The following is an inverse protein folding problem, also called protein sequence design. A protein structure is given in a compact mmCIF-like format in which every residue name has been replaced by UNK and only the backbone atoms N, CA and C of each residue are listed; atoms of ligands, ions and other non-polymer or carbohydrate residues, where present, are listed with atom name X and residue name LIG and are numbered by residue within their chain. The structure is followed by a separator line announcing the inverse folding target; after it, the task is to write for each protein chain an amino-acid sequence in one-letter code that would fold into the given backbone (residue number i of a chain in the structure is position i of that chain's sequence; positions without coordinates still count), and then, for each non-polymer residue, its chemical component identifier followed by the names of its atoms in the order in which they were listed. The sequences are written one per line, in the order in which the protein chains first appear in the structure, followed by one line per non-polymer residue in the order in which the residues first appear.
data_IF_472241025157
#
_entry.id   IF_472241025157
#
_cell.length_a   1.000
_cell.length_b   1.000
_cell.length_c   1.000
_cell.angle_alpha   90.00
_cell.angle_beta   90.00
_cell.angle_gamma   90.00
#
_symmetry.space_group_name_H-M   'P 1'
#
loop_
_entity.id
_entity.type
_entity.pdbx_description
1 polymer ?
#
# COMPACT_ATOMS: atom_id res chain seq x y z
N UNK A 1 56.01 -45.43 20.64
CA UNK A 1 55.26 -43.88 20.99
C UNK A 1 54.47 -43.76 19.94
N UNK A 2 52.83 -43.93 20.59
CA UNK A 2 51.17 -44.13 19.91
C UNK A 2 51.68 -42.77 18.87
N UNK A 3 51.01 -42.44 17.57
CA UNK A 3 50.18 -41.44 17.08
C UNK A 3 48.69 -42.00 16.47
N UNK A 4 47.87 -41.21 17.42
CA UNK A 4 46.63 -41.38 17.75
C UNK A 4 45.90 -40.69 16.05
N UNK A 5 45.14 -41.73 15.70
CA UNK A 5 44.71 -40.98 14.51
C UNK A 5 43.63 -39.85 14.63
N UNK A 6 43.60 -38.72 13.72
CA UNK A 6 42.38 -37.83 13.79
C UNK A 6 41.44 -37.78 12.89
N UNK A 7 40.32 -38.39 12.31
CA UNK A 7 39.35 -37.67 11.97
C UNK A 7 38.88 -36.48 11.72
N UNK A 8 38.73 -35.47 10.74
CA UNK A 8 38.29 -34.04 10.81
C UNK A 8 37.10 -35.01 10.20
N UNK A 9 35.98 -34.75 10.64
CA UNK A 9 34.64 -34.58 9.98
C UNK A 9 34.13 -33.18 9.78
N UNK A 10 34.68 -32.66 8.33
CA UNK A 10 33.82 -30.94 8.26
C UNK A 10 32.35 -31.41 8.26
N UNK A 11 31.89 -30.53 9.39
CA UNK A 11 30.44 -30.29 9.43
C UNK A 11 30.20 -28.79 9.02
N UNK A 12 29.61 -28.80 7.75
CA UNK A 12 28.72 -27.84 6.90
C UNK A 12 27.65 -27.48 7.82
N UNK A 13 28.08 -26.25 8.25
CA UNK A 13 26.62 -25.35 8.88
C UNK A 13 25.95 -24.37 7.39
N UNK A 14 25.40 -24.98 7.37
CA UNK A 14 24.50 -23.52 6.29
C UNK A 14 24.02 -23.20 7.33
N UNK A 15 24.72 -21.52 7.52
CA UNK A 15 24.48 -20.26 8.36
C UNK A 15 23.44 -19.68 7.36
N UNK A 16 21.57 -20.06 7.51
CA UNK A 16 21.07 -19.64 7.27
C UNK A 16 20.74 -17.87 7.66
N UNK A 17 20.54 -17.29 7.11
CA UNK A 17 20.16 -15.35 7.68
C UNK A 17 18.98 -15.70 8.51
N UNK A 18 19.18 -15.53 9.70
CA UNK A 18 18.41 -15.27 10.77
C UNK A 18 17.89 -13.53 10.86
N UNK A 19 17.44 -13.18 10.74
CA UNK A 19 16.93 -11.77 11.26
C UNK A 19 16.67 -11.71 12.28
N UNK A 20 16.67 -11.36 13.71
CA UNK A 20 16.57 -11.24 14.89
C UNK A 20 15.11 -10.76 14.98
N UNK A 21 14.15 -10.70 15.19
CA UNK A 21 12.71 -10.21 15.63
C UNK A 21 12.64 -11.10 16.98
N UNK A 22 12.88 -10.26 18.34
CA UNK A 22 12.71 -10.62 19.95
C UNK A 22 11.16 -10.88 19.91
N UNK A 23 10.47 -12.17 20.38
CA UNK A 23 9.41 -12.71 20.48
C UNK A 23 8.52 -11.62 21.57
N UNK A 24 7.40 -11.22 21.47
CA UNK A 24 6.86 -10.77 21.88
C UNK A 24 5.29 -11.29 23.00
N UNK A 25 5.52 -11.50 24.37
CA UNK A 25 4.89 -12.07 24.95
C UNK A 25 3.03 -12.35 24.62
N UNK A 26 2.46 -13.23 24.23
CA UNK A 26 1.29 -13.04 24.13
C UNK A 26 0.28 -12.99 25.45
N UNK A 27 -0.54 -12.34 25.73
CA UNK A 27 -1.59 -12.27 26.78
C UNK A 27 -2.96 -13.42 25.97
N UNK A 28 -3.04 -13.93 26.89
CA UNK A 28 -4.15 -15.30 26.08
C UNK A 28 -5.44 -14.49 26.24
N UNK A 29 -6.17 -14.72 25.46
CA UNK A 29 -7.87 -14.02 25.42
C UNK A 29 -8.11 -13.89 23.73
N UNK A 30 -8.94 -14.87 23.65
CA UNK A 30 -10.09 -14.77 22.38
C UNK A 30 -9.73 -15.16 20.81
N UNK A 31 -11.13 -16.27 20.79
CA UNK A 31 -11.80 -16.88 19.64
C UNK A 31 -10.37 -17.10 18.50
N UNK A 32 -10.15 -18.65 18.16
CA UNK A 32 -9.38 -19.36 17.25
C UNK A 32 -11.01 -19.24 15.79
N UNK A 33 -11.05 -18.84 15.39
CA UNK A 33 -11.22 -18.32 13.87
C UNK A 33 -10.04 -19.52 13.10
N UNK A 34 -11.03 -20.44 12.84
CA UNK A 34 -10.38 -21.47 12.40
C UNK A 34 -10.01 -21.02 10.55
N UNK A 35 -8.53 -20.89 10.75
CA UNK A 35 -7.94 -20.42 9.07
C UNK A 35 -8.19 -21.60 7.92
N UNK A 36 -9.40 -21.47 7.31
CA UNK A 36 -9.33 -22.50 6.21
C UNK A 36 -8.28 -21.71 4.76
N UNK A 37 -7.03 -21.62 5.06
CA UNK A 37 -5.84 -22.23 4.07
C UNK A 37 -6.55 -22.53 3.54
N UNK A 38 -6.95 -22.90 1.49
CA UNK A 38 -7.11 -23.39 1.44
C UNK A 38 -5.65 -24.59 0.56
N UNK A 39 -4.94 -25.28 1.58
CA UNK A 39 -3.46 -25.70 1.02
C UNK A 39 -4.25 -26.39 -0.45
N UNK A 40 -4.19 -26.22 -1.28
CA UNK A 40 -3.89 -26.41 -2.93
C UNK A 40 -2.76 -27.38 -2.27
N UNK A 41 -3.11 -29.25 -2.14
CA UNK A 41 -2.14 -30.13 -1.84
C UNK A 41 -1.47 -30.50 -3.24
N UNK A 42 -0.19 -29.90 -2.90
CA UNK A 42 0.19 -30.74 -4.84
C UNK A 42 -0.10 -32.03 -4.53
N UNK A 43 -0.39 -32.24 -5.90
CA UNK A 43 -0.27 -34.02 -6.17
C UNK A 43 1.38 -34.28 -6.40
N UNK A 44 0.98 -35.65 -7.02
CA UNK A 44 2.80 -36.36 -7.29
C UNK A 44 3.20 -35.77 -8.93
N UNK A 45 4.25 -35.63 -8.73
CA UNK A 45 5.64 -34.85 -9.55
C UNK A 45 6.02 -35.89 -10.79
N UNK A 46 4.99 -36.66 -11.73
CA UNK A 46 5.45 -37.74 -11.77
C UNK A 46 5.53 -38.70 -11.38
N UNK A 47 6.21 -39.88 -10.99
CA UNK A 47 6.67 -40.96 -10.06
C UNK A 47 6.99 -40.02 -8.76
N UNK A 48 7.01 -39.54 -8.43
CA UNK A 48 7.59 -38.58 -7.04
C UNK A 48 5.91 -38.35 -6.40
N UNK A 49 5.82 -38.81 -5.55
CA UNK A 49 5.06 -38.27 -4.16
C UNK A 49 5.42 -36.89 -3.65
N UNK A 50 4.64 -35.60 -3.51
CA UNK A 50 5.32 -34.78 -2.93
C UNK A 50 4.36 -34.94 -1.81
N UNK A 51 5.22 -34.96 -0.58
CA UNK A 51 4.60 -35.03 1.00
C UNK A 51 4.92 -33.04 1.30
N UNK A 52 3.83 -32.48 1.49
CA UNK A 52 3.24 -31.36 1.78
C UNK A 52 2.92 -30.90 3.26
N UNK A 53 3.18 -32.21 3.91
CA UNK A 53 2.35 -32.12 5.50
C UNK A 53 3.57 -32.52 6.63
N UNK A 54 4.54 -33.69 6.24
CA UNK A 54 5.43 -34.33 7.14
C UNK A 54 6.54 -32.86 7.93
N UNK A 55 6.76 -31.88 6.92
CA UNK A 55 7.84 -30.85 7.05
C UNK A 55 7.78 -29.54 6.48
N UNK A 56 6.69 -28.53 7.12
CA UNK A 56 5.97 -27.68 7.09
C UNK A 56 6.76 -26.25 7.57
N UNK A 57 7.46 -25.60 6.57
CA UNK A 57 8.11 -24.04 7.16
C UNK A 57 7.04 -23.49 7.76
N UNK A 58 7.40 -23.04 8.88
CA UNK A 58 7.12 -21.87 9.92
C UNK A 58 7.83 -19.93 9.05
N UNK A 59 8.44 -20.25 8.82
CA UNK A 59 9.06 -18.89 8.15
C UNK A 59 8.57 -19.02 6.92
N UNK A 60 7.66 -18.14 6.57
CA UNK A 60 6.96 -17.66 5.50
C UNK A 60 5.94 -16.35 5.77
N UNK A 61 5.94 -15.73 4.70
CA UNK A 61 4.59 -14.85 4.59
C UNK A 61 4.10 -14.41 3.36
N UNK A 62 3.18 -13.98 2.97
CA UNK A 62 1.98 -13.99 1.80
C UNK A 62 2.71 -13.14 0.74
N UNK A 63 2.62 -13.92 -1.22
CA UNK A 63 3.49 -12.78 -1.82
C UNK A 63 3.03 -11.29 -1.81
N UNK A 64 1.26 -11.64 -1.61
CA UNK A 64 0.10 -9.91 -1.86
C UNK A 64 0.69 -9.28 -0.39
N UNK A 65 1.27 -8.39 -0.31
CA UNK A 65 1.36 -7.52 0.51
C UNK A 65 0.93 -5.82 0.77
N UNK A 66 0.53 -5.64 -0.24
CA UNK A 66 -0.10 -4.15 -0.58
C UNK A 66 -1.44 -4.57 -0.79
N UNK A 67 -2.92 -3.77 -0.89
CA UNK A 67 -3.64 -3.13 -1.97
C UNK A 67 -3.55 -1.64 -2.51
N UNK A 68 -3.33 -1.53 -3.95
CA UNK A 68 -3.19 -0.09 -4.73
C UNK A 68 -4.27 0.44 -5.14
N UNK A 69 -5.20 1.41 -4.21
CA UNK A 69 -6.64 2.35 -5.30
C UNK A 69 -6.43 2.75 -6.11
N UNK A 70 -7.12 3.00 -7.05
CA UNK A 70 -7.04 3.13 -8.55
C UNK A 70 -8.69 4.59 -8.72
N UNK A 71 -8.36 4.88 -9.61
CA UNK A 71 -9.76 5.63 -10.40
C UNK A 71 -9.24 5.18 -11.68
N UNK A 72 -10.19 5.07 -12.80
CA UNK A 72 -10.15 4.79 -14.02
C UNK A 72 -9.77 6.31 -14.98
N UNK A 73 -10.74 7.57 -14.46
CA UNK A 73 -10.21 8.68 -15.15
C UNK A 73 -11.33 8.31 -16.58
N UNK A 74 -12.46 7.69 -16.34
CA UNK A 74 -13.32 7.16 -17.30
C UNK A 74 -14.26 6.84 -17.11
N UNK A 75 -15.44 6.25 -18.19
CA UNK A 75 -16.84 5.50 -17.92
C UNK A 75 -17.11 4.23 -17.73
N UNK A 76 -17.82 3.78 -17.30
CA UNK A 76 -18.12 2.39 -17.16
C UNK A 76 -17.57 1.52 -18.48
N UNK A 77 -18.17 1.87 -19.64
CA UNK A 77 -17.99 0.94 -21.09
C UNK A 77 -16.43 1.15 -21.12
N UNK A 78 -15.82 2.22 -21.40
CA UNK A 78 -14.43 2.45 -21.48
C UNK A 78 -13.23 1.59 -20.51
N UNK A 79 -13.95 1.82 -19.00
CA UNK A 79 -13.39 1.19 -18.08
C UNK A 79 -13.25 -0.16 -18.13
N UNK A 80 -13.87 -1.22 -18.74
CA UNK A 80 -14.12 -1.95 -18.82
C UNK A 80 -13.85 -2.57 -20.52
N UNK A 81 -13.56 -2.17 -21.42
CA UNK A 81 -12.75 -2.22 -22.40
C UNK A 81 -11.62 -2.23 -22.05
N UNK A 82 -10.73 -0.92 -21.69
CA UNK A 82 -9.11 -0.94 -21.37
C UNK A 82 -9.04 -2.31 -20.42
N UNK A 83 -9.53 -2.51 -19.19
CA UNK A 83 -9.02 -3.28 -18.12
C UNK A 83 -9.41 -4.90 -18.51
N UNK A 84 -9.83 -5.10 -19.67
CA UNK A 84 -9.79 -6.66 -20.24
C UNK A 84 -8.68 -6.59 -21.37
N UNK A 85 -8.59 -5.49 -21.70
CA UNK A 85 -7.53 -5.56 -22.86
C UNK A 85 -6.09 -6.42 -22.68
N UNK A 86 -5.14 -6.16 -23.61
CA UNK A 86 -3.74 -6.36 -23.26
C UNK A 86 -3.26 -5.58 -22.69
N UNK A 87 -3.06 -3.97 -22.73
CA UNK A 87 -2.35 -3.13 -21.84
C UNK A 87 -2.00 -3.16 -20.44
N UNK A 88 -3.28 -2.90 -19.66
CA UNK A 88 -3.51 -3.00 -18.69
C UNK A 88 -4.61 -3.42 -17.68
N UNK A 89 -4.38 -3.45 -16.43
CA UNK A 89 -5.92 -4.83 -16.09
C UNK A 89 -5.29 -4.49 -14.54
N UNK A 90 -6.85 -5.15 -13.76
CA UNK A 90 -6.48 -4.89 -12.23
C UNK A 90 -7.37 -5.60 -12.07
N UNK A 91 -7.12 -6.59 -10.92
CA UNK A 91 -7.49 -7.38 -9.75
C UNK A 91 -9.28 -6.99 -9.69
N UNK A 92 -9.97 -6.02 -9.52
CA UNK A 92 -11.27 -4.88 -9.01
C UNK A 92 -11.91 -4.44 -10.47
N UNK A 93 -12.67 -4.17 -10.36
CA UNK A 93 -13.55 -3.02 -11.22
C UNK A 93 -14.82 -2.33 -10.25
N UNK A 94 -14.82 -1.57 -9.75
CA UNK A 94 -16.12 -0.93 -9.32
C UNK A 94 -16.43 -0.06 -9.96
N UNK A 95 -17.68 -0.28 -10.44
CA UNK A 95 -18.53 0.51 -11.79
C UNK A 95 -19.42 1.78 -10.96
N UNK A 96 -19.80 2.88 -12.05
CA UNK A 96 -20.30 3.97 -11.22
C UNK A 96 -21.67 3.37 -11.80
N UNK A 97 -22.86 2.21 -10.80
CA UNK A 97 -23.73 1.73 -10.75
C UNK A 97 -24.23 1.24 -9.38
N UNK A 98 -25.16 2.03 -9.36
CA UNK A 98 -26.32 1.61 -7.97
C UNK A 98 -26.28 0.52 -8.17
N UNK A 99 -25.46 -0.76 -7.83
CA UNK A 99 -25.81 -1.87 -7.54
C UNK A 99 -25.11 -3.04 -6.45
N UNK A 100 -25.06 -4.04 -6.28
CA UNK A 100 -24.46 -4.59 -5.36
C UNK A 100 -23.76 -5.84 -6.30
N UNK A 101 -22.83 -5.27 -7.25
CA UNK A 101 -22.09 -5.95 -7.96
C UNK A 101 -20.39 -5.21 -8.09
N UNK A 102 -19.56 -6.72 -7.84
CA UNK A 102 -17.79 -6.14 -8.08
C UNK A 102 -17.74 -7.19 -9.12
N UNK A 103 -16.65 -6.38 -9.85
CA UNK A 103 -15.76 -7.52 -11.01
C UNK A 103 -14.94 -7.43 -10.52
N UNK A 104 -13.90 -9.16 -10.63
CA UNK A 104 -13.28 -9.55 -10.58
C UNK A 104 -12.62 -9.80 -12.09
N UNK A 105 -11.89 -8.91 -12.45
CA UNK A 105 -10.89 -9.33 -13.54
C UNK A 105 -9.79 -10.02 -13.36
N UNK A 106 -8.94 -10.06 -12.58
CA UNK A 106 -7.91 -11.22 -12.42
C UNK A 106 -7.65 -11.88 -11.45
N UNK A 107 -7.71 -12.72 -11.27
CA UNK A 107 -7.36 -13.90 -9.97
C UNK A 107 -6.21 -13.42 -9.39
N UNK A 108 -6.27 -13.74 -7.95
CA UNK A 108 -5.46 -12.80 -6.58
C UNK A 108 -4.59 -13.32 -6.49
N UNK A 109 -4.29 -14.83 -7.15
CA UNK A 109 -2.97 -15.11 -7.43
C UNK A 109 -2.14 -15.23 -8.76
N UNK A 110 -2.66 -14.27 -9.41
CA UNK A 110 -1.72 -13.74 -10.79
C UNK A 110 -1.72 -12.28 -10.45
N UNK A 111 -0.73 -11.90 -11.35
CA UNK A 111 -0.34 -10.39 -11.89
C UNK A 111 -1.31 -9.51 -12.59
N UNK A 112 -1.69 -8.81 -12.20
CA UNK A 112 -2.65 -7.73 -12.79
C UNK A 112 -1.37 -6.39 -13.21
N UNK A 113 -2.12 -5.92 -14.05
CA UNK A 113 -1.52 -4.72 -14.70
C UNK A 113 -1.76 -3.69 -14.43
N UNK A 114 -1.39 -3.19 -13.11
CA UNK A 114 -2.04 -1.79 -12.82
C UNK A 114 -1.05 -0.61 -11.86
N UNK A 115 -0.11 -0.83 -11.18
CA UNK A 115 0.94 -0.16 -10.89
C UNK A 115 1.79 0.40 -11.66
N UNK A 116 2.73 -0.37 -12.91
CA UNK A 116 3.76 -0.12 -13.56
C UNK A 116 4.66 0.48 -12.65
N UNK A 117 5.26 0.94 -13.13
CA UNK A 117 6.80 1.97 -12.44
C UNK A 117 6.32 2.52 -10.97
N UNK A 118 7.03 1.46 -9.74
CA UNK A 118 6.06 1.89 -8.51
C UNK A 118 6.98 1.52 -7.79
N UNK A 119 7.31 2.38 -6.26
CA UNK A 119 8.07 2.47 -5.75
C UNK A 119 7.28 2.39 -4.17
N UNK A 120 7.06 1.63 -2.78
CA UNK A 120 6.84 1.62 -1.58
C UNK A 120 7.54 0.93 -0.49
N UNK A 121 7.70 1.47 0.58
CA UNK A 121 8.16 0.95 1.56
C UNK A 121 9.95 0.09 1.24
N UNK A 122 10.51 0.39 0.51
CA UNK A 122 11.48 0.08 -0.35
C UNK A 122 11.41 -1.64 -1.21
N UNK A 123 10.40 -1.77 -1.79
CA UNK A 123 9.60 -2.52 -2.81
C UNK A 123 9.62 -1.49 -4.03
N UNK A 124 10.01 -2.37 -5.10
CA UNK A 124 9.54 -2.02 -6.28
C UNK A 124 8.74 -2.77 -7.14
N UNK A 125 8.54 -1.88 -8.32
CA UNK A 125 7.41 -2.84 -9.18
C UNK A 125 6.04 -3.72 -8.42
N UNK A 126 5.23 -2.50 -7.93
CA UNK A 126 4.63 -3.65 -7.15
C UNK A 126 3.29 -4.28 -7.55
N UNK A 127 3.02 -3.98 -8.80
CA UNK A 127 2.06 -5.36 -9.51
C UNK A 127 2.48 -6.63 -9.01
N UNK A 128 3.95 -6.86 -8.80
CA UNK A 128 4.35 -8.17 -8.22
C UNK A 128 3.64 -8.80 -6.88
N UNK A 129 3.03 -7.77 -5.71
CA UNK A 129 3.17 -8.59 -4.67
C UNK A 129 1.65 -7.26 -3.74
N UNK A 130 1.14 -6.53 -4.93
CA UNK A 130 0.04 -5.94 -5.18
C UNK A 130 -1.84 -6.18 -5.72
N UNK A 131 -2.72 -5.85 -4.93
CA UNK A 131 -3.66 -6.53 -5.04
C UNK A 131 -4.55 -4.91 -5.55
N UNK A 132 -4.58 -4.86 -6.74
CA UNK A 132 -4.98 -3.12 -7.38
C UNK A 132 -6.52 -3.13 -7.84
N UNK A 133 -7.23 -2.44 -7.26
CA UNK A 133 -8.78 -1.74 -7.68
C UNK A 133 -8.64 -0.50 -7.83
N UNK A 134 -9.46 -0.68 -9.48
CA UNK A 134 -10.50 0.41 -9.82
C UNK A 134 -11.21 0.74 -10.19
N UNK A 135 -11.87 2.10 -9.59
CA UNK A 135 -13.23 2.83 -9.22
C UNK A 135 -13.57 3.91 -10.38
N UNK A 136 -14.51 3.24 -11.05
CA UNK A 136 -15.01 4.24 -12.05
C UNK A 136 -15.38 5.58 -11.42
N UNK A 137 -14.91 6.94 -12.17
CA UNK A 137 -14.44 7.89 -12.24
C UNK A 137 -13.75 8.95 -12.95
N UNK A 138 -14.26 9.93 -13.57
CA UNK A 138 -13.72 11.23 -14.08
C UNK A 138 -12.35 11.31 -13.34
N UNK A 139 -12.74 11.47 -11.97
CA UNK A 139 -11.27 11.31 -11.32
C UNK A 139 -11.20 13.26 -10.88
N UNK A 140 -10.42 13.60 -12.11
CA UNK A 140 -9.98 15.15 -11.97
C UNK A 140 -11.23 15.46 -13.09
N UNK A 141 -12.18 16.42 -12.63
CA UNK A 141 -13.21 17.32 -12.81
C UNK A 141 -12.86 17.93 -15.12
N UNK A 142 -13.65 17.11 -15.90
CA UNK A 142 -13.17 17.71 -17.28
C UNK A 142 -12.96 19.00 -17.52
N UNK A 143 -13.36 20.12 -17.01
CA UNK A 143 -13.17 21.30 -17.23
C UNK A 143 -11.98 21.51 -16.42
N UNK A 144 -11.41 21.13 -15.51
CA UNK A 144 -10.09 21.40 -14.89
C UNK A 144 -8.83 20.38 -15.32
N UNK A 145 -9.24 19.41 -16.26
CA UNK A 145 -8.17 18.46 -16.62
C UNK A 145 -7.23 19.09 -17.64
N UNK A 146 -7.06 20.06 -17.78
CA UNK A 146 -6.09 21.26 -18.49
C UNK A 146 -5.72 22.38 -18.21
N UNK A 147 -5.77 22.27 -16.83
CA UNK A 147 -5.56 23.60 -15.73
C UNK A 147 -3.70 23.26 -15.77
N UNK A 148 -2.86 24.33 -16.16
CA UNK A 148 -1.69 24.66 -15.65
C UNK A 148 -1.47 24.24 -14.61
N UNK A 149 -2.15 24.09 -13.73
CA UNK A 149 -1.94 23.69 -12.35
C UNK A 149 -1.34 22.32 -11.79
N UNK A 150 -0.48 22.01 -11.62
CA UNK A 150 0.29 20.62 -11.37
C UNK A 150 -0.30 20.15 -10.54
N UNK A 151 -0.83 20.36 -9.35
CA UNK A 151 -1.39 20.04 -8.21
C UNK A 151 -2.81 20.52 -8.47
N UNK A 152 -3.60 20.01 -8.54
CA UNK A 152 -5.23 20.42 -8.96
C UNK A 152 -5.83 20.34 -7.67
N UNK A 153 -6.65 21.59 -6.94
CA UNK A 153 -7.20 21.53 -5.35
C UNK A 153 -8.01 20.75 -5.18
N UNK A 154 -8.72 20.28 -3.97
CA UNK A 154 -9.38 19.52 -3.49
C UNK A 154 -11.18 19.56 -4.51
N UNK A 155 -11.37 20.56 -4.92
CA UNK A 155 -12.65 20.88 -5.46
C UNK A 155 -12.18 20.56 -6.79
N UNK A 156 -11.26 20.35 -7.41
CA UNK A 156 -11.30 19.97 -9.02
C UNK A 156 -11.18 18.64 -8.96
N UNK A 157 -10.82 17.87 -7.85
CA UNK A 157 -11.45 16.62 -7.93
C UNK A 157 -13.39 15.93 -7.62
N UNK A 158 -13.67 14.73 -8.14
CA UNK A 158 -14.98 14.51 -8.15
C UNK A 158 -15.23 13.64 -6.84
N UNK A 159 -16.27 13.61 -6.48
CA UNK A 159 -16.90 13.07 -5.21
C UNK A 159 -17.18 11.00 -5.94
N UNK A 160 -16.71 10.21 -4.86
CA UNK A 160 -17.16 9.47 -5.13
C UNK A 160 -18.84 8.95 -4.60
N UNK A 161 -19.43 8.12 -5.47
CA UNK A 161 -21.04 7.72 -4.65
C UNK A 161 -20.68 6.78 -3.56
N UNK A 162 -21.52 6.74 -2.58
CA UNK A 162 -21.21 5.98 -0.94
C UNK A 162 -21.33 4.56 -1.81
N UNK A 163 -22.08 4.09 -2.45
CA UNK A 163 -21.91 2.65 -2.80
C UNK A 163 -20.83 2.06 -3.75
N UNK A 164 -20.01 3.14 -4.36
CA UNK A 164 -18.40 2.41 -4.82
C UNK A 164 -17.66 2.79 -3.18
N UNK A 165 -17.59 3.19 -2.41
CA UNK A 165 -16.63 3.46 -1.52
C UNK A 165 -17.07 2.09 -0.34
N UNK A 166 -18.62 1.45 -0.35
CA UNK A 166 -18.60 0.01 0.45
C UNK A 166 -18.59 -0.65 -0.56
N UNK A 167 -18.38 -1.05 -1.72
CA UNK A 167 -17.83 -2.03 -2.96
C UNK A 167 -15.70 -2.22 -2.29
N UNK A 168 -15.58 -0.97 -2.04
CA UNK A 168 -13.97 -0.60 -1.80
C UNK A 168 -13.90 -1.26 -0.73
N UNK A 169 -14.64 -0.83 -0.11
CA UNK A 169 -14.29 -1.05 1.75
C UNK A 169 -14.48 -2.42 1.92
N UNK A 170 -15.45 -3.17 1.29
CA UNK A 170 -15.69 -4.95 1.05
C UNK A 170 -14.26 -5.27 0.60
N UNK A 171 -14.27 -5.08 -0.35
CA UNK A 171 -12.65 -5.78 -1.19
C UNK A 171 -11.52 -5.56 -0.09
N UNK A 172 -11.47 -4.32 0.48
CA UNK A 172 -9.83 -4.10 1.32
C UNK A 172 -9.75 -5.20 2.45
N UNK A 173 -11.15 -4.76 3.03
CA UNK A 173 -11.04 -6.13 4.26
C UNK A 173 -11.47 -7.56 3.78
N UNK A 174 -11.35 -7.79 3.00
CA UNK A 174 -11.23 -9.12 1.94
C UNK A 174 -9.77 -9.86 1.78
N UNK A 175 -9.01 -8.62 1.04
CA UNK A 175 -7.75 -8.76 0.54
C UNK A 175 -6.75 -8.65 1.75
N UNK A 176 -7.14 -7.92 3.01
CA UNK A 176 -6.32 -7.80 3.89
C UNK A 176 -6.43 -9.06 4.83
N UNK A 177 -7.47 -9.07 4.96
CA UNK A 177 -7.66 -10.40 6.34
C UNK A 177 -6.84 -11.70 5.65
N UNK A 178 -7.29 -11.65 4.22
CA UNK A 178 -6.51 -12.58 3.56
C UNK A 178 -5.15 -13.27 3.75
N UNK A 179 -4.87 -11.91 3.62
CA UNK A 179 -3.31 -11.64 2.93
C UNK A 179 -2.25 -11.00 4.40
N UNK A 180 -2.82 -10.69 5.38
CA UNK A 180 -2.35 -10.39 6.32
C UNK A 180 -1.77 -8.99 6.06
N UNK A 181 -2.73 -8.21 5.42
CA UNK A 181 -2.11 -6.60 4.92
C UNK A 181 -1.95 -5.46 6.14
N UNK A 182 -1.19 -4.79 6.56
CA UNK A 182 -0.62 -4.35 7.20
C UNK A 182 -1.24 -3.07 6.53
N UNK A 183 -2.07 -1.71 7.52
CA UNK A 183 -2.78 -0.73 7.10
C UNK A 183 -1.96 0.50 6.25
N UNK A 184 -0.38 -0.04 6.52
CA UNK A 184 0.21 1.22 5.69
C UNK A 184 0.62 0.75 4.17
N UNK A 185 0.23 -0.39 4.24
CA UNK A 185 0.58 -0.98 2.99
C UNK A 185 -0.83 -1.12 2.27
N UNK A 186 -2.12 -0.44 2.45
CA UNK A 186 -3.75 -0.11 1.47
C UNK A 186 -3.15 1.47 0.88
N UNK A 187 -2.63 1.59 -0.09
CA UNK A 187 -2.34 3.04 -0.81
C UNK A 187 -2.59 3.46 -1.52
N UNK A 188 -3.02 4.84 -1.85
CA UNK A 188 -3.36 5.42 -3.38
C UNK A 188 -2.14 5.04 -4.64
N UNK A 189 -2.39 4.64 -5.65
CA UNK A 189 -1.59 4.83 -6.76
C UNK A 189 -0.26 6.09 -6.92
N UNK A 190 -0.83 6.96 -6.47
CA UNK A 190 -0.13 8.32 -5.96
C UNK A 190 0.88 8.14 -5.01
N UNK A 191 0.75 7.05 -4.08
CA UNK A 191 1.73 7.56 -2.96
C UNK A 191 2.85 6.62 -3.41
N UNK A 192 2.91 5.31 -4.68
CA UNK A 192 3.31 4.38 -5.13
C UNK A 192 4.45 4.85 -6.39
N UNK A 193 3.62 6.00 -6.76
CA UNK A 193 4.19 6.53 -8.72
C UNK A 193 3.53 8.16 -8.36
N UNK A 194 4.45 9.01 -7.44
CA UNK A 194 3.87 10.23 -7.34
C UNK A 194 4.11 11.34 -8.14
N UNK A 195 5.50 11.13 -9.29
CA UNK A 195 5.50 11.84 -10.08
C UNK A 195 4.50 11.93 -11.12
N UNK A 196 3.87 10.37 -11.44
CA UNK A 196 2.99 10.12 -12.51
C UNK A 196 1.99 9.99 -12.19
N UNK A 197 1.60 9.90 -11.01
CA UNK A 197 -0.24 9.52 -11.01
C UNK A 197 -0.86 10.39 -9.86
N UNK A 198 -2.28 10.76 -9.82
CA UNK A 198 -2.62 11.27 -9.08
C UNK A 198 -4.00 10.59 -8.54
N UNK A 199 -4.46 9.22 -8.69
CA UNK A 199 -5.42 8.34 -7.98
C UNK A 199 -5.21 7.82 -6.64
N UNK A 200 -6.19 7.58 -6.38
CA UNK A 200 -7.64 8.28 -6.14
C UNK A 200 -8.03 9.45 -6.41
N UNK A 201 -6.92 10.64 -5.79
CA UNK A 201 -7.09 11.88 -5.63
C UNK A 201 -7.73 12.31 -4.22
N UNK A 202 -8.06 13.50 -4.04
CA UNK A 202 -8.49 14.36 -2.68
C UNK A 202 -9.83 13.66 -2.58
N UNK A 203 -10.26 13.30 -3.10
CA UNK A 203 -12.16 13.34 -2.88
C UNK A 203 -12.14 11.50 -2.32
N UNK A 204 -11.13 10.88 -2.44
CA UNK A 204 -11.29 9.17 -1.92
C UNK A 204 -10.85 9.22 -0.34
N UNK A 205 -12.37 8.65 0.39
CA UNK A 205 -12.62 9.38 1.54
C UNK A 205 -11.65 8.01 2.82
N UNK A 206 -10.37 8.23 2.77
CA UNK A 206 -9.13 7.58 3.33
C UNK A 206 -9.68 7.72 5.27
N UNK A 207 -10.23 8.88 5.36
CA UNK A 207 -10.49 8.63 6.79
C UNK A 207 -11.63 8.25 6.89
N UNK A 208 -12.84 8.47 5.86
CA UNK A 208 -13.86 7.31 6.20
C UNK A 208 -13.97 6.24 6.62
N UNK A 209 -12.92 5.76 5.78
CA UNK A 209 -12.23 4.14 5.51
C UNK A 209 -11.61 3.66 6.79
N UNK A 210 -10.67 4.69 7.58
CA UNK A 210 -10.30 4.73 8.79
C UNK A 210 -11.40 4.37 9.63
N UNK A 211 -12.09 5.44 10.22
CA UNK A 211 -13.24 5.39 11.38
C UNK A 211 -14.09 4.56 11.40
N UNK A 212 -14.78 4.43 9.86
CA UNK A 212 -15.84 3.84 9.76
C UNK A 212 -16.08 2.15 9.54
N UNK A 213 -14.71 1.74 8.68
CA UNK A 213 -13.96 0.40 8.50
C UNK A 213 -13.00 -0.12 9.05
N UNK A 214 -12.26 0.36 10.09
CA UNK A 214 -11.01 0.09 9.82
C UNK A 214 -9.62 -0.35 9.16
N UNK A 215 -10.07 0.40 8.09
CA UNK A 215 -9.17 0.32 7.14
C UNK A 215 -8.22 1.32 6.22
N UNK A 216 -6.53 0.96 6.56
CA UNK A 216 -5.95 1.87 6.02
C UNK A 216 -5.07 2.53 7.61
N UNK A 217 -4.30 3.10 6.88
CA UNK A 217 -3.73 4.43 7.99
C UNK A 217 -4.41 5.43 8.36
N UNK A 218 -4.55 6.00 9.49
CA UNK A 218 -4.50 7.36 9.42
C UNK A 218 -4.23 7.53 11.22
N UNK A 219 -3.73 9.04 11.11
CA UNK A 219 -3.52 9.62 12.83
C UNK A 219 -3.80 9.66 13.57
N UNK A 220 -3.47 9.78 14.68
CA UNK A 220 -4.09 10.68 15.59
C UNK A 220 -4.13 12.03 15.61
N UNK A 221 -5.40 12.77 16.16
CA UNK A 221 -5.43 14.08 16.38
C UNK A 221 -3.96 14.07 17.53
N UNK A 222 -4.62 13.93 18.30
CA UNK A 222 -3.71 14.24 19.78
C UNK A 222 -2.31 14.45 19.36
N UNK A 223 -1.52 13.39 18.67
CA UNK A 223 -0.16 13.22 18.41
C UNK A 223 0.26 14.17 17.30
N UNK A 224 -0.55 14.26 16.44
CA UNK A 224 -0.42 15.54 15.26
C UNK A 224 -0.38 17.09 15.71
N UNK A 225 -1.34 16.92 16.58
CA UNK A 225 -1.53 18.38 17.34
C UNK A 225 0.05 18.09 18.30
N UNK A 226 0.40 17.34 18.65
CA UNK A 226 1.62 17.29 19.67
C UNK A 226 3.13 17.83 18.73
N UNK A 227 3.18 17.73 17.79
CA UNK A 227 3.66 17.92 16.16
C UNK A 227 3.27 19.16 15.90
N UNK A 228 2.44 19.82 15.61
CA UNK A 228 2.12 21.06 15.56
C UNK A 228 3.08 22.35 16.10
N UNK A 229 4.39 22.18 16.47
CA UNK A 229 5.33 23.04 16.63
C UNK A 229 6.46 24.01 15.42
N UNK A 230 6.08 24.69 15.73
CA UNK A 230 6.62 26.11 14.56
C UNK A 230 7.61 26.08 14.24
N UNK A 231 8.20 26.11 15.53
CA UNK A 231 9.69 26.57 15.85
C UNK A 231 10.71 24.99 15.35
N UNK A 232 10.12 24.26 15.65
CA UNK A 232 11.22 22.99 15.65
C UNK A 232 10.90 22.23 13.96
N UNK A 233 9.63 22.40 13.77
CA UNK A 233 9.69 22.76 11.85
C UNK A 233 10.54 23.43 10.83
N UNK A 234 10.53 24.88 11.55
CA UNK A 234 11.38 25.59 10.70
C UNK A 234 13.04 25.17 11.14
N UNK A 235 13.61 24.96 12.52
CA UNK A 235 14.31 23.97 12.75
C UNK A 235 14.76 22.88 11.88
N UNK A 236 13.73 22.28 11.55
CA UNK A 236 14.45 20.94 10.36
C UNK A 236 14.13 20.69 9.46
N UNK A 237 15.91 20.65 9.35
CA UNK A 237 16.49 20.49 7.97
C UNK A 237 15.10 20.14 7.05
N UNK A 238 15.66 19.95 5.61
CA UNK A 238 14.87 19.45 4.07
C UNK A 238 14.97 18.17 4.36
N UNK A 239 16.04 17.31 4.29
CA UNK A 239 16.97 15.83 4.47
C UNK A 239 16.12 15.36 5.44
N UNK A 240 16.12 15.83 6.99
CA UNK A 240 15.26 15.31 7.83
C UNK A 240 13.96 15.01 7.79
N UNK A 241 13.40 16.11 7.17
CA UNK A 241 11.83 16.07 6.72
C UNK A 241 11.59 14.52 5.38
N UNK A 242 12.81 14.96 4.59
CA UNK A 242 12.74 13.39 3.64
C UNK A 242 13.31 12.73 4.04
N UNK A 243 13.70 12.23 5.14
CA UNK A 243 13.80 11.25 5.60
C UNK A 243 12.66 10.15 6.48
N UNK A 244 11.91 11.32 7.14
CA UNK A 244 10.77 11.10 7.45
C UNK A 244 9.24 10.31 7.04
N UNK A 245 9.44 10.96 5.53
CA UNK A 245 9.29 10.67 4.25
C UNK A 245 9.29 9.26 3.53
N UNK A 246 10.55 8.74 3.83
CA UNK A 246 11.01 7.18 3.13
C UNK A 246 11.07 6.63 4.17
N UNK A 247 10.97 7.09 5.79
CA UNK A 247 10.32 6.03 6.96
C UNK A 247 8.86 6.02 6.94
N UNK A 248 8.16 6.49 6.54
CA UNK A 248 6.63 6.27 5.96
C UNK A 248 6.76 5.41 4.41
N UNK A 249 7.58 5.25 4.05
CA UNK A 249 7.86 4.66 3.03
C UNK A 249 7.57 4.67 1.28
N UNK A 250 7.91 6.51 1.05
CA UNK A 250 7.96 7.09 -0.21
C UNK A 250 9.46 7.13 -0.26
N UNK A 251 9.35 6.73 -1.98
CA UNK A 251 10.86 7.03 -3.10
C UNK A 251 10.62 8.58 -2.66
N UNK A 252 11.51 8.87 -2.15
CA UNK A 252 11.78 10.10 -2.27
C UNK A 252 13.50 10.77 -2.53
N UNK A 253 14.31 11.68 -3.32
CA UNK A 253 15.90 11.78 -3.60
C UNK A 253 16.31 12.87 -2.21
N UNK A 254 17.14 12.38 -2.11
CA UNK A 254 18.14 13.09 -1.28
C UNK A 254 18.61 14.79 -1.79
N UNK A 255 18.06 15.38 -2.83
CA UNK A 255 18.59 16.69 -3.01
C UNK A 255 18.53 17.51 -1.32
N UNK A 256 19.07 18.80 -1.28
CA UNK A 256 18.16 19.28 -0.15
C UNK A 256 17.64 20.22 -0.47
N UNK A 257 16.54 20.39 -1.21
CA UNK A 257 15.34 21.01 -2.50
C UNK A 257 14.58 20.46 -2.00
N UNK A 258 13.25 21.16 -2.20
CA UNK A 258 12.01 21.09 -2.49
C UNK A 258 11.72 21.06 -4.32
N UNK A 259 12.30 20.19 -4.60
CA UNK A 259 12.53 20.11 -6.19
C UNK A 259 11.14 19.69 -6.45
N UNK A 260 11.35 19.92 -7.95
CA UNK A 260 9.54 18.96 -8.62
C UNK A 260 9.10 17.73 -8.32
N UNK A 261 9.92 16.84 -8.15
CA UNK A 261 9.99 14.90 -7.82
C UNK A 261 9.98 15.49 -6.34
N UNK A 262 10.59 15.96 -5.12
CA UNK A 262 10.15 16.37 -3.81
C UNK A 262 8.76 16.52 -3.63
N UNK A 263 8.38 17.72 -4.41
CA UNK A 263 6.93 18.43 -4.72
C UNK A 263 5.77 17.33 -4.79
N UNK A 264 5.88 16.38 -5.61
CA UNK A 264 5.12 15.76 -6.40
C UNK A 264 4.80 14.56 -5.02
N UNK A 265 5.91 14.43 -4.31
CA UNK A 265 5.67 12.96 -3.00
C UNK A 265 4.71 13.58 -2.14
N UNK A 266 5.34 15.23 -1.53
CA UNK A 266 4.54 15.59 -0.93
C UNK A 266 3.01 15.85 -1.22
N UNK A 267 2.75 16.43 -2.15
CA UNK A 267 1.54 16.51 -3.23
C UNK A 267 0.74 14.82 -2.68
N UNK A 268 1.14 14.24 -3.29
CA UNK A 268 0.81 12.56 -2.98
C UNK A 268 0.13 12.19 -1.80
N UNK A 269 1.17 12.52 -0.19
CA UNK A 269 1.23 12.39 0.73
C UNK A 269 -0.31 13.41 1.00
N UNK A 270 -0.39 14.17 1.01
CA UNK A 270 -1.53 15.14 0.95
C UNK A 270 -2.94 14.95 0.78
N UNK A 271 -2.50 14.26 -0.79
CA UNK A 271 -3.90 13.74 -1.07
C UNK A 271 -4.60 12.90 -0.40
N UNK A 272 -3.51 11.70 0.17
CA UNK A 272 -3.77 10.85 0.84
C UNK A 272 -4.47 11.09 2.45
N UNK A 273 -3.52 12.22 2.92
CA UNK A 273 -3.84 12.42 4.94
C UNK A 273 -4.38 13.99 4.74
N UNK A 274 -4.09 15.10 4.04
CA UNK A 274 -4.47 16.23 4.09
C UNK A 274 -5.62 16.72 3.06
N UNK A 275 -6.00 15.89 2.16
CA UNK A 275 -6.38 16.13 0.87
C UNK A 275 -7.24 18.07 0.76
N UNK A 276 -7.67 18.32 1.65
CA UNK A 276 -8.11 19.58 1.71
C UNK A 276 -7.41 20.97 1.29
N UNK A 277 -5.81 20.58 2.08
CA UNK A 277 -4.99 21.28 1.67
C UNK A 277 -3.56 21.15 0.86
N UNK A 278 -4.23 20.03 0.00
CA UNK A 278 -2.49 19.34 -0.99
C UNK A 278 -2.66 20.89 -1.88
N UNK A 279 -1.18 20.86 -1.64
CA UNK A 279 -0.55 21.98 -2.65
C UNK A 279 0.64 21.56 -3.12
N UNK A 280 1.39 20.27 -2.56
CA UNK A 280 2.53 19.81 -3.03
C UNK A 280 3.36 20.53 -2.63
N UNK A 281 3.73 21.84 -0.98
CA UNK A 281 4.27 22.67 -0.44
C UNK A 281 4.09 21.79 1.04
N UNK A 282 5.25 21.38 1.34
CA UNK A 282 5.63 20.89 2.65
C UNK A 282 5.70 21.90 3.63
N UNK A 283 4.09 21.82 4.88
CA UNK A 283 3.58 23.17 5.80
C UNK A 283 3.58 22.26 6.65
N UNK A 284 3.86 22.92 8.14
CA UNK A 284 3.86 22.35 9.19
C UNK A 284 2.51 21.28 9.74
N UNK A 285 1.76 21.58 9.07
CA UNK A 285 0.51 20.63 9.15
C UNK A 285 0.80 19.30 8.50
N UNK A 286 1.30 19.08 7.00
CA UNK A 286 1.10 18.02 6.71
C UNK A 286 2.98 17.30 7.42
N UNK A 287 3.93 18.43 7.55
CA UNK A 287 5.07 17.28 8.74
C UNK A 287 4.58 16.87 10.06
N UNK A 288 3.13 17.88 10.74
CA UNK A 288 3.06 16.97 11.68
C UNK A 288 2.23 15.72 11.74
N UNK A 289 1.21 15.57 10.82
CA UNK A 289 0.70 14.68 10.39
C UNK A 289 1.92 13.89 9.98
N UNK A 290 2.89 13.29 9.07
CA UNK A 290 3.98 12.38 8.96
C UNK A 290 4.26 11.93 10.12
N UNK A 291 4.64 12.69 10.86
CA UNK A 291 5.54 12.95 12.55
C UNK A 291 4.21 11.60 13.13
N UNK A 292 3.18 12.26 12.97
CA UNK A 292 2.30 11.31 14.08
C UNK A 292 1.85 9.87 13.11
N UNK A 293 1.75 10.19 11.97
CA UNK A 293 2.25 8.90 11.59
C UNK A 293 3.21 8.08 11.65
N UNK A 294 4.37 8.10 11.66
CA UNK A 294 5.80 7.52 11.78
C UNK A 294 6.00 6.84 13.04
N UNK A 295 5.15 7.82 13.93
CA UNK A 295 4.57 7.35 15.83
C UNK A 295 3.52 5.93 15.83
N UNK A 296 2.12 6.25 15.06
CA UNK A 296 1.44 5.76 14.98
C UNK A 296 2.23 3.57 14.86
N UNK A 297 2.70 4.23 13.40
CA UNK A 297 3.48 2.72 12.57
C UNK A 297 4.56 2.64 12.54
N UNK A 298 5.11 2.62 13.31
CA UNK A 298 6.39 2.60 13.14
C UNK A 298 7.16 1.38 12.36
N UNK A 299 8.16 1.22 12.29
CA UNK A 299 8.71 0.40 10.93
C UNK A 299 9.03 -1.14 12.03
#
# INVERSE_FOLDING_TARGET
MKKILALLSLLIFMVACSSSDTPVKETKGMSTSRRTSSSSSIGSMGKFKVDSDTYVSLGRNERIQFVVVHYTATNNEYSIKELISNRVSAHFLVLDEDDNIIYNLVPLDQRAWHAGASSFRGRTNLNDTSIGIEIVSDGIARDRRNDPNRYPPYDAYLEYKPIQIEKVAQIIKYVSARYNIPARNIVAHSDIAPSRKKDPGAKFPWKELYEKYDIGAWYNESDKQAFMNEEKFNATSISDIKEELRKYGYEINRTNEWDRDSRDVVYAFQLHFNPKNATGNMDLETFAILKALNKKYPN
#
